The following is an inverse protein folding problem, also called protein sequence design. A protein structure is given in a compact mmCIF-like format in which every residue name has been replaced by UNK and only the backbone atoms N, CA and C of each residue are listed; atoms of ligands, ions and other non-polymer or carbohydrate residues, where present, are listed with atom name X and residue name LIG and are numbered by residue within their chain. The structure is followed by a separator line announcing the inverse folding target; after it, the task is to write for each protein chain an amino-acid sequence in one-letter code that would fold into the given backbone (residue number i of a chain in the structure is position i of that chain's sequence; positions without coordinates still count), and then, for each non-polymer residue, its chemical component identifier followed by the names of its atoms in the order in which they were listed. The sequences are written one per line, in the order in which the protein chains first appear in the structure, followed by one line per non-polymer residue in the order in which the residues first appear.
data_IF_311212402854
#
_entry.id   IF_311212402854
#
_cell.length_a   1.000
_cell.length_b   1.000
_cell.length_c   1.000
_cell.angle_alpha   90.00
_cell.angle_beta   90.00
_cell.angle_gamma   90.00
#
_symmetry.space_group_name_H-M   'P 1'
#
loop_
_entity.id
_entity.type
_entity.pdbx_description
1 polymer ?
#
# COMPACT_ATOMS: atom_id res chain seq x y z
N UNK A 1 -5.61 19.70 -14.93
CA UNK A 1 -5.30 18.36 -14.94
C UNK A 1 -6.58 17.59 -14.95
N UNK A 2 -6.78 16.55 -14.92
CA UNK A 2 -8.30 15.81 -14.65
C UNK A 2 -7.62 14.84 -13.56
N UNK A 3 -8.39 15.07 -12.65
CA UNK A 3 -8.03 14.09 -11.03
C UNK A 3 -8.82 12.95 -11.20
N UNK A 4 -7.72 12.13 -11.73
CA UNK A 4 -7.84 10.31 -11.53
C UNK A 4 -8.00 9.97 -10.35
N UNK A 5 -8.90 8.66 -9.91
CA UNK A 5 -9.27 7.95 -8.75
C UNK A 5 -9.12 6.89 -8.53
N UNK A 6 -8.82 5.67 -8.25
CA UNK A 6 -8.08 4.24 -8.44
C UNK A 6 -8.72 3.71 -6.82
N UNK A 7 -9.57 2.99 -6.64
CA UNK A 7 -9.80 2.37 -5.31
C UNK A 7 -9.35 0.68 -4.98
N UNK A 8 -8.50 0.28 -4.90
CA UNK A 8 -8.07 -0.57 -4.88
C UNK A 8 -8.14 -1.76 -4.10
N UNK A 9 -9.12 -1.49 -2.93
CA UNK A 9 -9.90 -2.61 -2.47
C UNK A 9 -11.68 -2.73 -2.80
N UNK A 10 -12.18 -1.81 -3.59
CA UNK A 10 -13.33 -1.77 -3.66
C UNK A 10 -14.28 -1.45 -2.83
N UNK A 11 -15.17 -1.67 -2.33
CA UNK A 11 -15.79 -1.71 -1.21
C UNK A 11 -15.62 -2.55 -0.05
N UNK A 12 -14.91 -3.28 -0.38
CA UNK A 12 -14.33 -4.65 1.06
C UNK A 12 -13.02 -4.46 1.56
N UNK A 13 -12.44 -3.63 2.52
CA UNK A 13 -11.11 -3.61 3.24
C UNK A 13 -10.63 -5.04 3.33
N UNK A 14 -9.76 -4.50 3.44
CA UNK A 14 -8.21 -5.14 2.94
C UNK A 14 -7.89 -5.76 4.47
N UNK A 15 -8.09 -6.91 4.50
CA UNK A 15 -8.39 -7.29 6.03
C UNK A 15 -7.01 -8.35 6.45
N UNK A 16 -6.24 -7.20 7.38
CA UNK A 16 -5.01 -8.07 7.29
C UNK A 16 -4.64 -7.86 9.29
N UNK A 17 -3.55 -9.20 9.46
CA UNK A 17 -3.21 -9.38 10.47
C UNK A 17 -2.24 -8.12 11.24
N UNK A 18 -2.37 -7.71 12.54
CA UNK A 18 -1.49 -6.40 12.63
C UNK A 18 0.26 -7.10 12.68
N UNK A 19 0.57 -8.12 12.57
CA UNK A 19 1.79 -8.47 12.52
C UNK A 19 2.10 -8.45 11.09
N UNK A 20 1.64 -7.95 9.71
CA UNK A 20 1.87 -8.06 8.37
C UNK A 20 1.50 -7.27 8.26
N UNK A 21 1.12 -5.91 8.82
CA UNK A 21 0.42 -4.19 8.63
C UNK A 21 1.26 -3.53 7.50
N UNK A 22 2.66 -3.81 8.47
CA UNK A 22 3.22 -2.35 7.40
C UNK A 22 4.00 -3.38 6.02
N UNK A 23 4.34 -4.90 5.94
CA UNK A 23 4.46 -5.44 5.12
C UNK A 23 3.47 -5.07 3.71
N UNK A 24 2.45 -5.61 4.08
CA UNK A 24 1.16 -5.92 3.22
C UNK A 24 1.39 -3.92 2.61
N UNK A 25 1.32 -3.00 3.08
CA UNK A 25 1.52 -1.31 2.99
C UNK A 25 2.19 -1.18 2.31
N UNK A 26 3.75 -1.69 2.36
CA UNK A 26 4.73 -1.55 1.63
C UNK A 26 4.79 -2.19 0.67
N UNK A 27 4.09 -3.22 0.26
CA UNK A 27 4.33 -4.32 -0.91
C UNK A 27 3.57 -3.52 -1.98
N UNK A 28 1.98 -3.00 -1.41
CA UNK A 28 1.10 -1.88 -2.63
C UNK A 28 0.84 -0.78 -2.72
N UNK A 29 2.38 -0.58 -1.91
CA UNK A 29 2.83 1.13 -2.28
C UNK A 29 4.27 0.80 -3.41
N UNK A 30 4.98 -0.11 -3.25
CA UNK A 30 5.67 -0.14 -4.22
C UNK A 30 5.28 -1.24 -5.76
N UNK A 31 3.91 -1.37 -5.49
CA UNK A 31 3.33 -1.44 -6.85
C UNK A 31 2.51 -0.70 -7.67
N UNK A 32 2.04 -0.09 -6.66
CA UNK A 32 1.46 1.63 -7.24
C UNK A 32 2.48 2.09 -8.08
N UNK A 33 3.83 2.42 -6.87
CA UNK A 33 5.01 3.33 -7.24
C UNK A 33 5.61 2.46 -8.66
N UNK A 34 5.69 1.51 -8.97
CA UNK A 34 6.35 0.64 -9.89
C UNK A 34 5.32 1.09 -11.34
N UNK A 35 4.08 0.93 -11.22
CA UNK A 35 3.32 1.51 -11.97
C UNK A 35 3.27 2.76 -12.52
N UNK A 36 3.73 3.77 -11.93
CA UNK A 36 3.80 5.32 -11.77
C UNK A 36 5.18 5.62 -12.32
N UNK A 37 6.23 5.09 -12.00
CA UNK A 37 7.96 4.90 -12.25
C UNK A 37 7.69 5.08 -14.02
N UNK A 38 7.11 6.05 -14.77
CA UNK A 38 7.75 5.90 -16.07
C UNK A 38 8.72 6.52 -16.39
N UNK A 39 9.69 5.84 -16.74
CA UNK A 39 10.63 5.63 -17.13
C UNK A 39 12.14 5.95 -16.10
N UNK A 40 11.98 5.68 -14.75
CA UNK A 40 13.39 5.21 -13.99
C UNK A 40 13.76 3.84 -13.93
N UNK A 41 14.82 3.96 -13.80
CA UNK A 41 16.01 2.07 -13.58
C UNK A 41 14.98 1.66 -12.50
N UNK A 42 14.08 1.53 -12.75
CA UNK A 42 13.53 0.46 -11.53
C UNK A 42 14.26 -0.96 -11.62
N UNK A 43 14.77 -1.25 -11.07
CA UNK A 43 15.47 -3.14 -11.29
C UNK A 43 14.28 -3.53 -10.05
N UNK A 44 13.39 -4.29 -10.99
CA UNK A 44 12.35 -5.20 -9.97
C UNK A 44 13.35 -6.45 -9.19
N UNK A 45 12.63 -6.35 -7.93
CA UNK A 45 13.26 -7.57 -7.41
C UNK A 45 12.05 -8.22 -6.90
N UNK A 46 12.31 -9.53 -7.00
CA UNK A 46 11.46 -10.28 -6.26
C UNK A 46 11.44 -10.54 -4.78
N UNK A 47 10.12 -9.94 -3.90
CA UNK A 47 10.53 -10.08 -2.79
C UNK A 47 8.95 -10.87 -2.06
N UNK A 48 9.28 -11.55 -1.59
CA UNK A 48 8.57 -12.93 -0.49
C UNK A 48 7.71 -11.91 0.82
N UNK A 49 6.44 -11.30 0.54
CA UNK A 49 5.55 -11.45 1.97
C UNK A 49 4.74 -12.82 1.87
N UNK A 50 4.20 -12.62 3.32
CA UNK A 50 3.72 -13.88 4.00
C UNK A 50 4.02 -15.24 3.32
N UNK A 51 5.16 -15.54 2.91
CA UNK A 51 5.93 -16.73 2.62
C UNK A 51 5.82 -17.02 1.25
N UNK A 52 5.08 -16.48 0.52
CA UNK A 52 4.54 -16.98 -1.08
C UNK A 52 4.08 -15.46 -1.79
N UNK A 53 3.88 -14.32 -1.21
CA UNK A 53 3.40 -13.57 -2.44
C UNK A 53 4.72 -12.13 -3.13
N UNK A 54 5.14 -12.31 -4.04
CA UNK A 54 6.29 -12.05 -5.49
C UNK A 54 5.40 -10.47 -5.61
N UNK A 55 6.48 -9.46 -5.00
CA UNK A 55 6.13 -8.00 -5.41
C UNK A 55 7.00 -7.58 -5.97
N UNK A 56 6.97 -6.84 -6.78
CA UNK A 56 8.26 -5.97 -7.20
C UNK A 56 8.26 -4.47 -6.50
N UNK A 57 9.41 -4.81 -5.97
CA UNK A 57 10.14 -3.54 -5.34
C UNK A 57 10.97 -3.04 -5.98
N UNK A 58 11.18 -1.56 -5.62
CA UNK A 58 11.79 -0.69 -6.51
C UNK A 58 13.23 -0.35 -6.11
N UNK A 59 14.21 -1.14 -6.62
CA UNK A 59 15.65 -0.77 -6.36
C UNK A 59 16.30 0.94 -6.07
N UNK A 60 15.01 1.91 -5.18
CA UNK A 60 16.18 3.07 -4.83
C UNK A 60 15.83 3.18 -3.25
N UNK A 61 17.13 3.00 -3.00
CA UNK A 61 17.15 3.49 -1.53
C UNK A 61 16.48 4.56 -1.13
N UNK A 62 16.68 5.57 -1.38
CA UNK A 62 15.89 6.70 -0.91
C UNK A 62 14.07 6.26 -0.70
N UNK A 63 13.90 5.65 -2.21
CA UNK A 63 11.98 5.75 -2.28
C UNK A 63 12.09 4.65 -1.62
N UNK A 64 12.44 3.22 -1.30
CA UNK A 64 13.00 2.46 0.15
C UNK A 64 12.43 3.03 1.31
N UNK A 65 13.02 3.44 1.70
CA UNK A 65 13.29 4.26 2.86
C UNK A 65 11.94 5.14 3.48
N UNK A 66 11.53 5.90 2.38
CA UNK A 66 10.02 6.33 2.51
C UNK A 66 9.04 5.45 2.09
N UNK A 67 9.15 4.60 1.30
CA UNK A 67 7.82 3.86 1.33
C UNK A 67 7.54 3.03 2.55
N UNK A 68 8.84 2.83 3.54
CA UNK A 68 8.49 2.10 4.71
C UNK A 68 8.28 2.72 5.36
N UNK A 69 8.69 4.39 5.88
CA UNK A 69 8.22 5.26 6.47
C UNK A 69 6.45 5.81 6.31
N UNK A 70 6.27 5.81 5.41
CA UNK A 70 5.25 5.95 4.98
C UNK A 70 4.54 4.65 5.45
N UNK A 71 4.59 3.65 4.98
CA UNK A 71 3.66 2.30 5.63
C UNK A 71 3.65 2.46 6.84
N UNK A 72 4.65 2.09 7.83
CA UNK A 72 4.46 2.58 9.35
C UNK A 72 3.72 3.28 9.53
N UNK A 73 3.82 4.95 9.58
CA UNK A 73 3.37 6.03 9.40
C UNK A 73 1.42 5.58 9.62
N UNK A 74 1.20 4.99 8.44
CA UNK A 74 0.06 5.00 8.22
C UNK A 74 -0.09 3.50 9.24
N UNK A 75 0.35 2.68 9.09
CA UNK A 75 -0.39 1.65 9.78
C UNK A 75 -0.53 2.03 11.58
N UNK A 76 0.61 2.96 12.19
CA UNK A 76 0.46 3.45 13.21
C UNK A 76 -0.85 4.57 13.12
N UNK A 77 -1.61 5.04 12.38
CA UNK A 77 -2.32 5.96 12.45
C UNK A 77 -3.89 5.42 12.20
N UNK A 78 -3.77 4.37 11.24
CA UNK A 78 -5.22 3.10 11.49
C UNK A 78 -4.84 2.28 13.07
N UNK A 79 -4.02 1.96 13.44
CA UNK A 79 -3.88 1.47 15.01
C UNK A 79 -4.62 2.36 15.85
N UNK A 80 -4.30 3.75 15.94
CA UNK A 80 -5.15 5.00 16.31
C UNK A 80 -6.51 5.15 16.21
N UNK A 81 -6.93 4.85 15.09
CA UNK A 81 -8.51 5.57 14.43
C UNK A 81 -9.35 3.90 14.43
N UNK A 82 -9.33 3.14 15.57
CA UNK A 82 -10.16 1.68 15.93
C UNK A 82 -9.71 0.45 14.95
N UNK A 83 -8.55 0.14 14.26
CA UNK A 83 -7.79 -0.76 13.93
C UNK A 83 -8.26 -0.72 12.21
N UNK A 84 -9.26 0.58 11.88
CA UNK A 84 -9.90 0.28 10.22
C UNK A 84 -9.62 1.52 9.74
N UNK A 85 -9.58 2.09 8.18
CA UNK A 85 -9.25 3.17 7.64
C UNK A 85 -9.15 3.67 6.55
N UNK A 86 -9.14 4.76 5.56
CA UNK A 86 -9.13 4.96 4.31
C UNK A 86 -7.14 5.45 4.14
N UNK A 87 -6.35 4.80 3.49
CA UNK A 87 -5.41 5.65 3.32
C UNK A 87 -5.84 5.98 1.89
N UNK A 88 -4.98 6.90 1.75
CA UNK A 88 -5.16 7.90 0.35
C UNK A 88 -3.42 7.64 -0.33
N UNK A 89 -2.92 7.65 -1.42
CA UNK A 89 -1.60 7.53 -1.99
C UNK A 89 -1.91 8.84 -2.99
N UNK A 90 -1.18 10.31 -3.09
CA UNK A 90 -1.72 10.87 -3.83
C UNK A 90 -0.41 11.48 -5.06
N UNK A 91 -0.81 11.66 -6.24
CA UNK A 91 0.46 11.86 -7.23
C UNK A 91 0.18 13.28 -7.16
N UNK A 92 1.00 14.48 -7.40
CA UNK A 92 1.05 15.65 -7.44
C UNK A 92 1.70 16.50 -8.46
N UNK A 93 1.07 16.56 -9.72
CA UNK A 93 1.49 17.91 -11.18
C UNK A 93 1.94 19.18 -10.18
N UNK A 94 2.45 19.74 -11.32
CA UNK A 94 3.41 21.31 -10.53
C UNK A 94 2.67 21.82 -11.33
N UNK A 95 1.56 23.03 -11.17
CA UNK A 95 0.96 23.90 -12.24
C UNK A 95 1.93 25.07 -12.54
N UNK A 96 2.36 25.56 -13.47
CA UNK A 96 2.84 27.35 -13.53
C UNK A 96 1.63 28.34 -13.12
N UNK A 97 2.25 28.81 -12.00
CA UNK A 97 1.13 30.04 -11.43
C UNK A 97 2.22 31.48 -12.07
N UNK A 98 1.48 32.47 -12.09
CA UNK A 98 2.22 33.60 -12.25
C UNK A 98 2.67 34.20 -11.46
N UNK A 99 2.31 33.83 -9.74
CA UNK A 99 3.07 34.23 -9.18
C UNK A 99 3.64 33.05 -8.20
N UNK A 100 3.04 31.80 -7.68
CA UNK A 100 4.01 30.46 -7.40
C UNK A 100 3.60 29.03 -7.50
N UNK A 101 3.94 28.27 -7.85
CA UNK A 101 3.90 27.17 -8.16
C UNK A 101 2.71 25.95 -7.79
N UNK A 102 2.02 25.61 -8.08
CA UNK A 102 0.93 24.98 -7.64
C UNK A 102 1.05 23.54 -7.47
N UNK A 103 0.61 22.91 -6.19
CA UNK A 103 0.60 21.50 -6.11
C UNK A 103 -0.73 20.90 -6.66
N UNK A 104 -1.10 20.31 -7.65
CA UNK A 104 -2.54 19.94 -7.66
C UNK A 104 -2.37 18.16 -7.90
N UNK A 105 -2.93 17.66 -6.96
CA UNK A 105 -3.38 16.76 -7.62
C UNK A 105 -4.12 16.15 -8.89
N UNK A 106 -3.10 15.31 -8.67
CA UNK A 106 -3.58 14.52 -10.56
C UNK A 106 -4.16 12.99 -10.34
N UNK A 107 -4.04 12.28 -9.55
CA UNK A 107 -3.86 10.76 -8.98
C UNK A 107 -4.22 10.55 -7.72
N UNK A 108 -5.13 9.65 -6.82
CA UNK A 108 -5.16 9.23 -6.33
C UNK A 108 -5.61 7.66 -6.31
N UNK A 109 -4.91 6.74 -4.88
CA UNK A 109 -4.62 5.39 -5.07
C UNK A 109 -5.40 5.41 -3.74
N UNK A 110 -6.53 4.60 -3.17
CA UNK A 110 -7.58 4.44 -2.40
C UNK A 110 -7.29 3.36 -1.78
N UNK A 111 -6.90 3.01 -0.52
CA UNK A 111 -6.88 1.09 -0.03
C UNK A 111 -7.90 1.55 1.35
N UNK A 112 -8.76 1.04 1.40
CA UNK A 112 -9.55 0.86 2.91
C UNK A 112 -8.91 -0.46 3.32
N UNK A 113 -8.46 -0.78 4.83
CA UNK A 113 -7.85 -1.29 5.30
C UNK A 113 -8.44 -1.77 6.79
N UNK A 114 -8.11 -2.80 7.10
CA UNK A 114 -8.49 -3.25 8.75
C UNK A 114 -7.81 -3.97 9.35
N UNK A 115 -7.27 -3.56 10.30
CA UNK A 115 -5.87 -4.27 10.54
C UNK A 115 -6.63 -5.13 11.98
N UNK A 116 -6.30 -6.54 12.09
CA UNK A 116 -6.89 -7.36 13.05
C UNK A 116 -5.49 -7.89 14.44
N UNK A 117 -6.08 -7.04 15.51
CA UNK A 117 -5.14 -8.26 16.53
C UNK A 117 -6.21 -9.34 16.74
N UNK A 118 -5.68 -10.43 16.56
CA UNK A 118 -6.36 -12.21 17.09
C UNK A 118 -5.17 -12.48 18.13
N UNK A 119 -5.88 -12.35 19.43
CA UNK A 119 -5.24 -13.12 20.62
C UNK A 119 -5.67 -14.66 20.37
N UNK A 120 -6.17 -15.17 19.88
CA UNK A 120 -6.99 -15.88 20.31
C UNK A 120 -7.23 -17.25 19.63
N UNK A 121 -7.37 -17.15 18.15
CA UNK A 121 -7.34 -18.28 16.91
C UNK A 121 -6.06 -19.49 16.92
N UNK A 122 -6.77 -20.82 16.52
CA UNK A 122 -5.96 -22.13 16.77
C UNK A 122 -5.18 -21.90 15.25
N UNK A 123 -3.85 -22.43 15.51
CA UNK A 123 -3.43 -22.58 14.11
C UNK A 123 -3.82 -23.09 13.09
N UNK A 124 -4.74 -24.14 12.94
CA UNK A 124 -5.44 -23.89 11.47
C UNK A 124 -6.54 -22.69 11.17
N UNK A 125 -7.03 -22.22 11.65
CA UNK A 125 -7.67 -21.18 11.27
C UNK A 125 -6.88 -19.70 11.12
N UNK A 126 -5.48 -19.36 11.55
CA UNK A 126 -4.29 -19.01 11.06
C UNK A 126 -4.02 -19.16 9.78
N UNK A 127 -4.14 -20.20 9.06
CA UNK A 127 -3.54 -21.18 7.57
C UNK A 127 -4.56 -20.45 6.78
N UNK A 128 -5.89 -20.75 7.31
CA UNK A 128 -6.79 -20.46 6.08
C UNK A 128 -6.85 -19.17 5.86
N UNK A 129 -7.05 -18.01 6.75
CA UNK A 129 -7.34 -16.65 6.84
C UNK A 129 -5.42 -15.93 5.92
N UNK A 130 -4.23 -16.59 6.40
CA UNK A 130 -3.38 -16.26 5.73
C UNK A 130 -3.26 -16.45 4.03
N UNK A 131 -3.84 -17.70 3.67
CA UNK A 131 -4.09 -18.15 2.46
C UNK A 131 -5.03 -16.72 1.63
N UNK A 132 -5.96 -16.54 2.33
CA UNK A 132 -7.21 -15.46 2.00
C UNK A 132 -6.65 -14.45 1.87
N UNK A 133 -5.84 -14.09 2.71
CA UNK A 133 -5.25 -12.31 2.56
C UNK A 133 -3.90 -12.31 1.18
N UNK A 134 -3.48 -13.84 1.06
CA UNK A 134 -2.44 -14.28 0.38
C UNK A 134 -3.04 -14.02 -1.16
N UNK A 135 -4.21 -14.11 -1.12
CA UNK A 135 -5.24 -14.24 -2.41
C UNK A 135 -5.55 -13.28 -3.31
N UNK A 136 -6.55 -12.48 -1.86
CA UNK A 136 -6.59 -11.15 -2.10
C UNK A 136 -4.89 -10.05 -1.93
N UNK A 137 -4.31 -10.00 -2.06
CA UNK A 137 -3.18 -8.93 -2.29
C UNK A 137 -2.77 -9.54 -3.42
N UNK A 138 -2.41 -10.84 -3.76
CA UNK A 138 -2.39 -11.11 -5.41
C UNK A 138 -3.23 -10.70 -6.62
N UNK A 139 -4.44 -10.68 -5.53
CA UNK A 139 -5.46 -10.29 -6.72
C UNK A 139 -5.47 -8.47 -6.72
N UNK A 140 -4.61 -7.72 -5.98
CA UNK A 140 -4.34 -6.49 -5.90
C UNK A 140 -2.85 -6.12 -6.90
N UNK A 141 -2.35 -6.96 -7.09
CA UNK A 141 -0.84 -7.01 -7.43
C UNK A 141 -0.94 -7.36 -9.68
#
# INVERSE_FOLDING_TARGET
MNHERFDLTDDQPLEVEEQYLVEVLECLFHHILFHRSLGGKVVPRDTAILNNIFYVKCDDARLEHKVRESAEAAAAALKKQANAGRISLLFYGTEKGFVTNKKVPWEEWVLRVAARTDPALGRHHDLLRRRELEARVSGLL
#
